data_IF_786237902804
#
_entry.id   IF_786237902804
#
_cell.length_a   1.000
_cell.length_b   1.000
_cell.length_c   1.000
_cell.angle_alpha   90.00
_cell.angle_beta   90.00
_cell.angle_gamma   90.00
#
_symmetry.space_group_name_H-M   'P 1'
#
loop_
_entity.id
_entity.type
_entity.pdbx_description
1 polymer ?
#
# COMPACT_ATOMS: atom_id res chain seq x y z
N UNK A 1 3.68 5.62 5.27
CA UNK A 1 3.89 4.61 5.77
C UNK A 1 5.87 4.18 5.94
N UNK A 2 5.73 3.39 7.29
CA UNK A 2 7.42 3.28 7.35
C UNK A 2 7.24 1.94 7.96
N UNK A 3 8.16 1.00 7.24
CA UNK A 3 8.22 -0.53 7.63
C UNK A 3 9.68 -0.46 9.18
N UNK A 4 10.43 0.55 9.12
CA UNK A 4 11.40 0.94 10.00
C UNK A 4 10.97 1.48 11.06
N UNK A 5 11.45 0.58 12.29
CA UNK A 5 10.87 0.77 14.17
C UNK A 5 10.76 -0.29 14.84
N UNK A 6 10.50 -0.44 16.22
CA UNK A 6 10.71 -0.93 17.49
C UNK A 6 9.66 -2.00 16.83
N UNK A 7 9.75 -3.36 16.41
CA UNK A 7 8.72 -4.64 16.34
C UNK A 7 8.51 -4.04 14.29
N UNK A 8 9.15 -3.98 13.87
CA UNK A 8 9.45 -3.23 12.12
C UNK A 8 10.72 -3.97 11.74
N UNK A 9 10.99 -4.34 10.74
CA UNK A 9 12.05 -4.46 10.06
C UNK A 9 13.26 -3.11 10.19
N UNK A 10 14.66 -4.03 10.63
CA UNK A 10 15.88 -3.08 10.43
C UNK A 10 16.03 -3.24 8.96
N UNK A 11 17.00 -1.92 8.77
CA UNK A 11 17.55 -1.27 7.15
C UNK A 11 18.60 -3.14 6.59
N UNK A 12 19.21 -3.24 7.69
CA UNK A 12 19.92 -4.69 7.04
C UNK A 12 19.30 -6.18 6.75
N UNK A 13 18.00 -6.15 7.52
CA UNK A 13 17.42 -7.64 7.57
C UNK A 13 16.46 -7.02 6.33
N UNK A 14 16.09 -6.31 6.09
CA UNK A 14 15.06 -6.32 5.20
C UNK A 14 15.70 -6.73 3.36
N UNK A 15 15.41 -7.87 3.15
CA UNK A 15 15.85 -8.54 1.39
C UNK A 15 14.65 -7.75 0.82
N UNK A 16 15.11 -7.79 -0.46
CA UNK A 16 14.69 -8.38 -1.94
C UNK A 16 13.25 -8.44 -1.67
N UNK A 17 12.15 -9.46 -1.10
CA UNK A 17 11.33 -9.95 -0.76
C UNK A 17 9.99 -8.82 -0.20
N UNK A 18 10.90 -7.96 0.52
CA UNK A 18 9.58 -7.15 1.36
C UNK A 18 9.98 -5.71 0.67
N UNK A 19 10.68 -5.62 -0.56
CA UNK A 19 11.20 -3.88 -0.81
C UNK A 19 10.49 -4.15 -2.06
N UNK A 20 9.87 -5.19 -2.83
CA UNK A 20 9.39 -5.37 -3.61
C UNK A 20 7.44 -4.70 -4.00
N UNK A 21 7.48 -4.67 -5.36
CA UNK A 21 6.05 -4.02 -5.27
C UNK A 21 5.24 -5.14 -5.65
N UNK A 22 4.29 -5.73 -4.60
CA UNK A 22 3.13 -6.82 -4.37
C UNK A 22 2.35 -6.03 -5.21
N UNK A 23 1.33 -6.90 -5.51
CA UNK A 23 -0.31 -6.71 -6.48
C UNK A 23 -1.00 -6.02 -5.17
N UNK A 24 -1.27 -6.70 -4.03
CA UNK A 24 -1.84 -5.56 -3.07
C UNK A 24 -1.53 -4.93 -2.80
N UNK A 25 -0.63 -3.95 -3.37
CA UNK A 25 -0.23 -2.04 -3.10
C UNK A 25 -1.40 -1.55 -4.12
N UNK A 26 -1.87 -1.89 -4.94
CA UNK A 26 -2.50 -1.48 -6.04
C UNK A 26 -3.77 -0.87 -5.63
N UNK A 27 -3.56 0.44 -5.72
CA UNK A 27 -4.71 1.32 -5.26
C UNK A 27 -4.19 1.93 -3.84
N UNK A 28 -3.90 1.22 -2.81
CA UNK A 28 -3.79 1.22 -1.85
C UNK A 28 -2.56 2.02 -1.20
N UNK A 29 -1.24 1.75 -1.51
CA UNK A 29 -0.18 2.42 -1.23
C UNK A 29 0.40 2.32 -2.93
N UNK A 30 1.43 3.67 -2.69
CA UNK A 30 2.29 4.36 -3.70
C UNK A 30 3.43 3.75 -4.21
N UNK A 31 2.86 3.28 -5.46
CA UNK A 31 4.10 2.13 -5.61
C UNK A 31 5.48 2.68 -6.52
N UNK A 32 5.50 4.24 -6.66
CA UNK A 32 6.66 5.10 -7.28
C UNK A 32 7.03 5.97 -6.05
N UNK A 33 6.47 6.22 -5.34
CA UNK A 33 6.42 7.34 -4.30
C UNK A 33 7.48 6.70 -2.88
N UNK A 34 8.42 6.38 -3.52
CA UNK A 34 9.42 5.79 -2.28
C UNK A 34 10.66 6.09 -2.61
N UNK A 35 11.64 6.64 -1.34
CA UNK A 35 13.25 7.14 -1.39
C UNK A 35 13.61 5.90 -1.72
N UNK A 36 14.81 7.13 -2.96
CA UNK A 36 16.06 6.01 -3.61
C UNK A 36 17.10 5.88 -2.29
N UNK A 37 17.49 4.54 -2.77
CA UNK A 37 18.69 4.47 -2.21
C UNK A 37 18.82 3.33 -0.97
N UNK A 38 19.03 2.78 0.56
CA UNK A 38 18.81 1.85 1.39
C UNK A 38 17.27 2.10 1.90
N UNK A 39 16.81 3.11 1.66
CA UNK A 39 15.54 2.80 1.90
C UNK A 39 14.05 2.93 1.59
N UNK A 40 14.95 2.55 -0.50
CA UNK A 40 13.62 2.12 -1.06
C UNK A 40 12.92 0.23 -0.82
N UNK A 41 11.50 1.20 -1.07
CA UNK A 41 10.45 -0.68 -1.06
C UNK A 41 10.33 0.13 0.99
N UNK A 42 11.04 0.35 1.74
CA UNK A 42 11.24 0.38 3.25
C UNK A 42 9.88 1.81 3.83
N UNK A 43 10.21 3.07 2.97
CA UNK A 43 9.17 4.04 3.44
C UNK A 43 8.37 4.00 1.76
N UNK A 44 7.29 4.35 1.97
CA UNK A 44 5.81 4.75 1.36
C UNK A 44 4.60 5.52 1.49
N UNK A 45 4.36 5.81 0.62
CA UNK A 45 3.12 6.43 0.67
C UNK A 45 2.21 6.51 0.50
N UNK A 46 0.57 6.47 1.18
CA UNK A 46 -0.64 6.09 1.22
C UNK A 46 -0.69 6.37 -0.51
N UNK A 47 -1.86 5.46 -1.29
CA UNK A 47 -2.39 6.25 -2.46
C UNK A 47 -3.74 7.31 -2.23
N UNK A 48 -3.82 8.01 -3.37
CA UNK A 48 -4.84 8.90 -3.10
C UNK A 48 -6.42 8.85 -2.28
N UNK A 49 -6.73 7.71 -2.70
CA UNK A 49 -8.10 7.33 -2.27
C UNK A 49 -7.65 5.92 -1.18
N UNK A 50 -6.54 5.67 -0.37
CA UNK A 50 -6.80 4.46 0.14
C UNK A 50 -6.99 5.28 1.53
N UNK A 51 -8.31 4.50 2.28
CA UNK A 51 -8.18 4.53 3.81
C UNK A 51 -8.05 3.24 5.06
N UNK A 52 -7.66 3.91 5.92
CA UNK A 52 -7.32 2.88 6.98
C UNK A 52 -9.10 2.59 7.47
N UNK A 53 -9.21 1.20 7.64
CA UNK A 53 -10.19 0.73 8.63
C UNK A 53 -10.33 0.53 9.66
N UNK A 54 -11.51 0.45 10.53
CA UNK A 54 -11.41 0.19 12.02
C UNK A 54 -10.26 -1.41 12.83
N UNK A 55 -10.49 -1.75 11.71
CA UNK A 55 -9.04 -3.05 12.13
C UNK A 55 -7.47 -2.37 12.23
N UNK A 56 -7.12 -0.86 11.37
CA UNK A 56 -5.88 -0.74 10.94
C UNK A 56 -5.26 -1.24 9.55
N UNK A 57 -6.18 -1.90 9.07
CA UNK A 57 -5.82 -2.14 7.31
C UNK A 57 -6.41 -1.32 6.28
N UNK A 58 -5.56 -1.15 5.43
CA UNK A 58 -5.55 -0.34 4.63
C UNK A 58 -6.52 -0.92 3.03
N UNK A 59 -7.66 -0.03 2.56
CA UNK A 59 -8.37 -0.10 1.95
C UNK A 59 -8.52 1.28 0.90
N UNK A 60 -9.30 0.14 -0.59
CA UNK A 60 -9.11 1.13 -1.31
C UNK A 60 -10.68 1.28 -1.87
N UNK A 61 -11.53 2.53 -2.03
CA UNK A 61 -12.84 2.33 -2.79
C UNK A 61 -12.81 1.80 -4.40
N UNK A 62 -13.91 0.71 -4.19
CA UNK A 62 -14.27 0.26 -5.88
C UNK A 62 -15.51 0.58 -6.02
N UNK A 63 -15.53 0.53 -7.24
CA UNK A 63 -17.49 1.27 -7.53
C UNK A 63 -17.77 -0.82 -7.74
N UNK A 64 -18.94 -1.03 -7.50
CA UNK A 64 -20.25 -2.02 -7.27
C UNK A 64 -20.58 -2.08 -8.72
N UNK A 65 -20.38 -3.36 -9.93
CA UNK A 65 -20.66 -3.60 -10.81
C UNK A 65 -21.97 -4.67 -10.87
N UNK A 66 -22.68 -4.59 -11.33
CA UNK A 66 -24.05 -5.40 -11.56
C UNK A 66 -24.33 -5.77 -12.94
N UNK A 67 -24.33 -7.27 -13.24
CA UNK A 67 -24.90 -7.56 -14.74
C UNK A 67 -23.73 -6.62 -15.73
N UNK A 68 -22.52 -6.38 -15.39
CA UNK A 68 -21.80 -5.68 -16.47
C UNK A 68 -22.17 -3.48 -16.26
N UNK A 69 -22.93 -3.51 -15.82
CA UNK A 69 -23.11 -1.94 -15.62
C UNK A 69 -23.33 -1.35 -14.06
N UNK A 70 -22.46 -0.46 -14.26
CA UNK A 70 -22.03 0.54 -13.05
C UNK A 70 -23.21 0.18 -12.27
N UNK A 71 -22.78 0.29 -10.56
CA UNK A 71 -24.28 1.08 -9.33
C UNK A 71 -24.29 2.60 -9.23
N UNK A 72 -24.98 3.40 -9.96
CA UNK A 72 -24.54 4.57 -9.61
C UNK A 72 -25.06 5.58 -8.60
N UNK A 73 -26.00 4.71 -7.49
CA UNK A 73 -26.54 4.71 -6.28
C UNK A 73 -25.35 4.65 -5.08
N UNK A 74 -24.01 3.98 -5.38
CA UNK A 74 -23.29 3.86 -4.44
C UNK A 74 -22.57 4.93 -3.88
#
# INVERSE_FOLDING_TARGET
LSALGPGGLSRDRAGYEVRDVHASHYGRICPIETPEGPNIGLISTLASYAKINQYGFIETPYRKVNNCVIDEHD
#
